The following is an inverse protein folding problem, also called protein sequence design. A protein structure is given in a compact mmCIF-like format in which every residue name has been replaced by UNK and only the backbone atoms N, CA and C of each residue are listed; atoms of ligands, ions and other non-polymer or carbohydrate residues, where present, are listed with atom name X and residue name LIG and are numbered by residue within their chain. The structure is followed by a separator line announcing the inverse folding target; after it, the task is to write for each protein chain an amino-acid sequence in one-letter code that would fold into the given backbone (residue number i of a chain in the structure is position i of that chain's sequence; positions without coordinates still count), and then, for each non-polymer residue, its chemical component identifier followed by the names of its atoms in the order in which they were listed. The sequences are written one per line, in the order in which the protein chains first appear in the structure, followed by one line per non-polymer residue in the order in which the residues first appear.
data_IF_704122031636
#
_entry.id   IF_704122031636
#
_cell.length_a   1.000
_cell.length_b   1.000
_cell.length_c   1.000
_cell.angle_alpha   90.00
_cell.angle_beta   90.00
_cell.angle_gamma   90.00
#
_symmetry.space_group_name_H-M   'P 1'
#
loop_
_entity.id
_entity.type
_entity.pdbx_description
1 polymer ?
#
# COMPACT_ATOMS: atom_id res chain seq x y z
N UNK A 1 -8.81 -23.21 14.57
CA UNK A 1 -9.40 -24.01 13.17
C UNK A 1 -7.87 -23.86 12.75
N UNK A 2 -8.07 -25.12 12.15
CA UNK A 2 -6.40 -25.38 11.06
C UNK A 2 -6.86 -24.75 10.01
N UNK A 3 -5.70 -24.07 9.55
CA UNK A 3 -5.67 -23.23 8.11
C UNK A 3 -5.28 -24.42 6.85
N UNK A 4 -6.43 -23.99 5.91
CA UNK A 4 -6.51 -24.85 4.61
C UNK A 4 -5.48 -24.97 4.00
N UNK A 5 -4.71 -26.03 3.66
CA UNK A 5 -3.16 -26.21 2.95
C UNK A 5 -3.30 -24.96 1.58
N UNK A 6 -4.88 -25.19 1.24
CA UNK A 6 -5.28 -24.23 -0.16
C UNK A 6 -5.51 -22.77 -0.21
N UNK A 7 -5.18 -22.19 0.93
CA UNK A 7 -4.73 -21.01 1.79
C UNK A 7 -3.50 -20.19 2.31
N UNK A 8 -2.42 -21.49 2.54
CA UNK A 8 -1.30 -21.44 2.18
C UNK A 8 -0.45 -21.11 1.40
N UNK A 9 -0.36 -21.51 0.32
CA UNK A 9 -0.51 -21.01 -1.17
C UNK A 9 -0.79 -20.08 -1.75
N UNK A 10 -1.52 -19.35 -1.29
CA UNK A 10 -1.92 -18.07 -2.00
C UNK A 10 -1.29 -17.33 -1.92
N UNK A 11 -1.22 -16.71 -3.55
CA UNK A 11 -0.30 -15.71 -3.84
C UNK A 11 -0.87 -14.71 -4.84
N UNK A 12 -0.95 -13.27 -4.71
CA UNK A 12 -1.81 -12.34 -5.61
C UNK A 12 -0.29 -11.66 -6.88
N UNK A 13 0.97 -11.98 -5.49
CA UNK A 13 1.60 -11.61 -6.58
C UNK A 13 2.99 -11.91 -7.01
N UNK A 14 3.15 -13.85 -6.74
CA UNK A 14 3.99 -14.75 -7.00
C UNK A 14 3.64 -15.76 -8.24
N UNK A 15 4.31 -14.89 -9.58
CA UNK A 15 4.23 -16.14 -10.59
C UNK A 15 3.77 -15.80 -11.55
N UNK A 16 4.45 -15.38 -12.59
CA UNK A 16 4.14 -14.97 -13.49
C UNK A 16 4.12 -15.98 -14.90
N UNK A 17 3.17 -15.58 -16.00
CA UNK A 17 3.72 -17.00 -17.36
C UNK A 17 4.71 -16.62 -18.11
N UNK A 18 5.22 -15.28 -18.08
CA UNK A 18 6.52 -14.54 -18.75
C UNK A 18 7.60 -15.46 -17.76
N UNK A 19 7.42 -15.12 -16.61
CA UNK A 19 8.55 -16.21 -15.96
C UNK A 19 8.27 -17.32 -15.66
N UNK A 20 7.67 -17.78 -16.49
CA UNK A 20 7.32 -19.61 -16.68
C UNK A 20 8.01 -20.13 -17.77
N UNK A 21 7.58 -19.70 -18.79
CA UNK A 21 8.48 -19.52 -20.17
C UNK A 21 9.83 -19.27 -19.68
N UNK A 22 10.15 -18.47 -19.53
CA UNK A 22 11.46 -18.12 -18.78
C UNK A 22 12.32 -19.41 -17.93
N UNK A 23 11.57 -19.62 -16.83
CA UNK A 23 11.69 -20.36 -15.77
C UNK A 23 11.91 -22.18 -16.79
N UNK A 24 11.35 -22.60 -17.97
CA UNK A 24 11.35 -24.03 -18.76
C UNK A 24 12.83 -23.56 -19.52
N UNK A 25 13.28 -22.27 -20.01
CA UNK A 25 14.53 -22.16 -20.59
C UNK A 25 15.76 -22.18 -19.32
N UNK A 26 15.60 -21.85 -18.62
CA UNK A 26 16.76 -21.62 -17.64
C UNK A 26 16.90 -22.64 -16.23
N UNK A 27 17.11 -23.78 -16.20
CA UNK A 27 17.57 -24.28 -14.65
C UNK A 27 17.76 -23.55 -13.56
N UNK A 28 18.27 -22.46 -13.84
CA UNK A 28 18.64 -21.70 -11.90
C UNK A 28 17.62 -20.77 -12.04
N UNK A 29 17.04 -20.99 -10.49
CA UNK A 29 16.36 -19.89 -10.28
C UNK A 29 17.02 -18.78 -10.37
N UNK A 30 17.04 -17.78 -10.93
CA UNK A 30 17.46 -16.24 -10.99
C UNK A 30 16.96 -15.69 -9.61
N UNK A 31 18.22 -15.07 -8.91
CA UNK A 31 17.89 -14.78 -7.56
C UNK A 31 17.03 -13.55 -7.49
N UNK A 32 15.97 -13.27 -7.25
CA UNK A 32 15.61 -11.73 -7.09
C UNK A 32 16.23 -10.95 -6.76
N UNK A 33 17.48 -10.79 -6.45
CA UNK A 33 18.35 -9.35 -6.71
C UNK A 33 18.90 -9.58 -8.12
N UNK A 34 19.02 -10.54 -8.95
CA UNK A 34 19.52 -10.80 -10.32
C UNK A 34 18.40 -10.13 -11.15
N UNK A 35 17.31 -10.61 -11.00
CA UNK A 35 15.86 -10.07 -11.66
C UNK A 35 15.61 -8.76 -11.32
N UNK A 36 16.14 -8.02 -10.51
CA UNK A 36 15.90 -6.26 -9.86
C UNK A 36 16.97 -5.97 -10.60
N UNK A 37 18.40 -6.40 -10.45
CA UNK A 37 19.34 -5.84 -10.93
C UNK A 37 19.52 -6.24 -12.63
N UNK A 38 19.08 -6.99 -13.48
CA UNK A 38 18.49 -7.58 -14.83
C UNK A 38 17.80 -6.30 -15.48
N UNK A 39 16.65 -5.93 -14.60
CA UNK A 39 16.04 -5.45 -15.25
C UNK A 39 15.57 -3.80 -15.30
N UNK A 40 16.98 -3.71 -14.06
CA UNK A 40 16.99 -2.25 -14.16
C UNK A 40 17.90 -1.90 -15.04
N UNK A 41 19.18 -2.81 -14.97
CA UNK A 41 20.03 -2.38 -16.22
C UNK A 41 19.43 -2.14 -17.72
N UNK A 42 18.53 -3.57 -17.96
CA UNK A 42 17.97 -3.23 -19.01
C UNK A 42 17.47 -2.07 -19.38
N UNK A 43 16.42 -1.73 -18.47
CA UNK A 43 15.79 -0.11 -18.55
C UNK A 43 16.97 0.45 -18.59
N UNK A 44 17.79 0.83 -18.09
CA UNK A 44 18.97 1.93 -18.29
C UNK A 44 19.76 2.07 -18.74
N UNK A 45 21.12 0.76 -18.61
CA UNK A 45 22.48 0.47 -19.31
C UNK A 45 22.36 1.20 -20.82
N UNK A 46 21.42 0.80 -21.87
CA UNK A 46 21.26 0.65 -22.96
C UNK A 46 21.51 2.52 -23.11
N UNK A 47 20.48 3.20 -22.52
CA UNK A 47 20.07 4.91 -22.08
C UNK A 47 21.82 5.30 -22.64
N UNK A 48 22.24 4.91 -21.42
CA UNK A 48 23.55 5.65 -21.36
C UNK A 48 24.53 4.80 -22.51
N UNK A 49 24.44 3.76 -22.93
CA UNK A 49 25.54 3.63 -23.92
C UNK A 49 24.80 4.15 -25.38
N UNK A 50 23.61 3.91 -25.43
CA UNK A 50 23.56 5.04 -26.89
C UNK A 50 23.63 6.51 -26.62
N UNK A 51 23.46 7.23 -25.57
CA UNK A 51 23.94 8.51 -25.50
C UNK A 51 25.21 8.91 -26.22
N UNK A 52 25.95 7.68 -25.05
CA UNK A 52 27.44 8.36 -25.37
C UNK A 52 28.21 7.76 -26.91
N UNK A 53 27.60 6.82 -27.60
CA UNK A 53 27.44 6.75 -29.15
C UNK A 53 26.82 7.54 -29.82
N UNK A 54 25.94 8.08 -29.88
CA UNK A 54 24.95 9.31 -30.38
C UNK A 54 25.50 10.45 -30.45
N UNK A 55 26.17 10.98 -29.51
CA UNK A 55 26.55 12.44 -29.58
C UNK A 55 28.01 13.00 -28.77
N UNK A 56 28.96 11.95 -28.02
CA UNK A 56 29.44 11.74 -26.98
C UNK A 56 29.29 12.30 -25.62
N UNK A 57 30.56 13.14 -25.01
CA UNK A 57 29.90 13.58 -23.50
C UNK A 57 29.36 14.57 -23.66
N UNK A 58 29.07 15.46 -23.91
CA UNK A 58 27.58 16.27 -23.93
C UNK A 58 26.92 15.59 -23.85
N UNK A 59 25.83 14.71 -24.56
CA UNK A 59 25.06 14.18 -24.58
C UNK A 59 24.56 12.99 -23.50
N UNK A 60 26.24 12.36 -23.17
CA UNK A 60 26.11 11.63 -21.82
C UNK A 60 25.89 12.53 -20.51
N UNK A 61 26.82 13.77 -20.67
CA UNK A 61 26.17 14.70 -19.38
C UNK A 61 24.82 15.28 -19.37
N UNK A 62 24.18 15.50 -20.40
CA UNK A 62 22.92 15.50 -21.03
C UNK A 62 21.77 14.47 -20.00
N UNK A 63 22.03 13.25 -20.65
CA UNK A 63 21.51 12.29 -19.79
C UNK A 63 21.66 12.17 -18.41
N UNK A 64 23.05 12.14 -17.90
CA UNK A 64 23.11 12.08 -16.24
C UNK A 64 22.27 12.94 -15.50
N UNK A 65 22.54 14.02 -15.98
CA UNK A 65 22.08 15.23 -15.67
C UNK A 65 20.11 15.41 -15.57
N UNK A 66 19.46 14.39 -16.09
CA UNK A 66 18.28 14.04 -16.06
C UNK A 66 17.90 13.05 -14.83
N UNK A 67 17.36 13.68 -13.56
CA UNK A 67 17.14 13.23 -12.45
C UNK A 67 15.89 12.55 -12.69
N UNK A 68 15.25 12.83 -13.93
CA UNK A 68 13.97 12.14 -13.45
C UNK A 68 14.31 10.86 -14.18
N UNK A 69 15.19 10.93 -15.29
CA UNK A 69 14.99 8.95 -15.85
C UNK A 69 15.91 8.53 -14.87
N UNK A 70 16.80 9.05 -14.13
CA UNK A 70 17.65 8.36 -12.75
C UNK A 70 17.10 7.82 -12.07
N UNK A 71 15.93 8.60 -11.18
CA UNK A 71 14.92 8.46 -10.46
C UNK A 71 14.27 7.66 -10.70
N UNK A 72 13.32 6.99 -12.05
CA UNK A 72 12.03 6.76 -12.57
C UNK A 72 13.52 5.14 -12.67
N UNK A 73 14.32 4.57 -12.95
CA UNK A 73 14.86 3.78 -13.15
C UNK A 73 15.82 2.51 -12.29
N UNK A 74 16.16 3.80 -11.18
CA UNK A 74 17.35 3.69 -10.58
C UNK A 74 17.11 3.57 -9.48
N UNK A 75 15.73 4.11 -8.71
CA UNK A 75 15.17 4.49 -7.34
C UNK A 75 13.64 3.51 -8.07
N UNK A 76 12.52 3.63 -8.64
CA UNK A 76 11.70 3.29 -8.32
C UNK A 76 11.39 2.34 -9.23
N UNK A 77 11.99 1.86 -10.31
CA UNK A 77 11.39 0.49 -10.89
C UNK A 77 12.44 -0.72 -9.98
N UNK A 78 13.44 -0.71 -9.44
CA UNK A 78 13.73 -1.75 -8.21
C UNK A 78 12.88 -1.65 -7.08
N UNK A 79 12.59 -0.43 -6.72
CA UNK A 79 11.54 -0.25 -5.30
C UNK A 79 10.09 -1.61 -5.78
N UNK A 80 9.63 -1.17 -7.04
CA UNK A 80 8.29 -1.71 -7.90
C UNK A 80 8.77 -2.96 -7.82
N UNK A 81 9.77 -3.81 -7.96
CA UNK A 81 9.97 -5.03 -7.91
C UNK A 81 10.16 -5.77 -6.78
N UNK A 82 11.02 -5.16 -5.76
CA UNK A 82 11.34 -5.26 -4.10
C UNK A 82 10.32 -5.60 -3.51
N UNK A 83 8.88 -4.81 -3.60
CA UNK A 83 8.03 -4.64 -3.15
C UNK A 83 6.87 -5.57 -3.14
N UNK A 84 7.31 -6.35 -4.57
CA UNK A 84 6.70 -7.38 -4.53
C UNK A 84 6.63 -8.68 -3.47
N UNK A 85 7.79 -9.00 -2.55
CA UNK A 85 7.44 -10.14 -1.46
C UNK A 85 6.74 -9.48 -0.41
N UNK A 86 7.31 -7.92 -0.29
CA UNK A 86 6.52 -7.79 0.98
C UNK A 86 5.50 -7.37 1.02
N UNK A 87 4.41 -7.02 -0.20
CA UNK A 87 3.26 -7.24 0.04
C UNK A 87 2.63 -8.45 -0.26
N UNK A 88 3.27 -9.57 -0.73
CA UNK A 88 2.74 -10.74 -0.90
C UNK A 88 2.76 -11.46 0.57
N UNK A 89 3.45 -11.23 1.05
CA UNK A 89 3.56 -11.87 2.71
C UNK A 89 2.48 -11.26 3.24
N UNK A 90 2.12 -10.08 3.15
CA UNK A 90 1.37 -9.47 4.11
C UNK A 90 -0.02 -9.75 3.63
N UNK A 91 -0.72 -10.01 2.58
CA UNK A 91 -1.50 -10.65 1.48
C UNK A 91 -1.78 -11.88 2.13
N UNK A 92 -0.69 -12.67 2.06
CA UNK A 92 -1.17 -14.15 2.45
C UNK A 92 -1.08 -14.19 4.14
N UNK A 93 -0.31 -13.68 4.97
CA UNK A 93 -1.03 -13.13 6.28
C UNK A 93 -2.16 -12.82 6.51
N UNK A 94 -2.52 -12.07 5.76
CA UNK A 94 -4.19 -11.40 5.86
C UNK A 94 -5.02 -12.89 5.45
N UNK A 95 -5.21 -13.30 4.57
CA UNK A 95 -5.88 -14.59 3.92
C UNK A 95 -5.44 -15.75 5.24
N UNK A 96 -4.55 -16.03 5.93
CA UNK A 96 -4.47 -16.69 6.77
C UNK A 96 -5.23 -16.20 8.50
N UNK A 97 -5.35 -14.82 8.29
CA UNK A 97 -5.78 -14.56 9.82
C UNK A 97 -7.42 -14.20 9.94
N UNK A 98 -7.41 -14.33 8.38
CA UNK A 98 -9.01 -14.64 8.69
C UNK A 98 -9.84 -15.96 9.23
N UNK A 99 -8.78 -16.92 8.98
CA UNK A 99 -9.07 -18.22 9.69
C UNK A 99 -8.57 -18.20 10.82
N UNK A 100 -7.41 -17.75 11.34
CA UNK A 100 -6.65 -17.67 12.58
C UNK A 100 -7.74 -16.94 13.58
N UNK A 101 -7.95 -15.84 12.98
CA UNK A 101 -8.69 -15.19 14.42
C UNK A 101 -10.20 -15.54 14.73
N UNK A 102 -10.32 -16.86 13.38
CA UNK A 102 -12.22 -17.14 13.40
C UNK A 102 -12.99 -16.11 13.22
N UNK A 103 -12.33 -14.96 12.65
CA UNK A 103 -13.39 -14.55 11.49
C UNK A 103 -14.33 -14.70 10.37
N UNK A 104 -14.45 -16.51 10.47
CA UNK A 104 -14.84 -16.65 9.16
C UNK A 104 -15.86 -18.38 10.03
N UNK A 105 -16.89 -18.32 10.11
CA UNK A 105 -17.62 -19.46 10.64
C UNK A 105 -16.92 -20.73 9.77
N UNK A 106 -17.23 -21.75 10.85
CA UNK A 106 -17.00 -23.11 10.26
C UNK A 106 -17.35 -23.43 8.59
N UNK A 107 -18.63 -23.40 8.75
CA UNK A 107 -19.63 -23.52 7.49
C UNK A 107 -19.38 -22.92 6.26
N UNK A 108 -18.48 -21.49 6.53
CA UNK A 108 -18.41 -20.69 5.56
C UNK A 108 -17.27 -21.08 5.21
N UNK A 109 -16.07 -21.91 5.79
CA UNK A 109 -14.65 -21.86 5.21
C UNK A 109 -14.91 -22.61 3.32
N UNK A 110 -15.22 -23.33 3.21
CA UNK A 110 -15.49 -24.03 1.81
C UNK A 110 -15.53 -23.17 1.10
N UNK A 111 -16.72 -22.09 1.37
CA UNK A 111 -16.99 -20.70 0.58
C UNK A 111 -15.81 -20.06 0.76
N UNK A 112 -15.11 -19.31 1.45
CA UNK A 112 -14.07 -19.00 1.57
C UNK A 112 -12.83 -19.31 0.52
N UNK A 113 -12.47 -20.60 0.75
CA UNK A 113 -11.56 -21.27 -0.48
C UNK A 113 -11.89 -21.23 -1.16
N UNK A 114 -12.97 -21.32 -2.12
CA UNK A 114 -13.63 -20.86 -3.00
C UNK A 114 -13.36 -19.43 -3.95
N UNK A 115 -13.73 -18.61 -2.84
CA UNK A 115 -13.50 -16.99 -3.02
C UNK A 115 -11.72 -17.00 -3.52
N UNK A 116 -10.84 -17.23 -2.39
CA UNK A 116 -9.17 -17.15 -2.62
C UNK A 116 -8.90 -18.02 -3.72
N UNK A 117 -10.07 -19.58 -4.39
CA UNK A 117 -9.32 -20.11 -5.15
C UNK A 117 -9.99 -19.32 -6.98
N UNK A 118 -11.18 -18.66 -6.74
CA UNK A 118 -11.35 -18.21 -8.11
C UNK A 118 -10.50 -17.23 -8.48
N UNK A 119 -9.74 -16.22 -7.42
CA UNK A 119 -9.06 -14.77 -7.84
C UNK A 119 -8.00 -15.44 -8.31
N UNK A 120 -7.28 -16.39 -8.13
CA UNK A 120 -5.90 -16.70 -8.38
C UNK A 120 -5.21 -16.85 -9.52
N UNK A 121 -6.55 -17.75 -10.30
CA UNK A 121 -6.69 -17.79 -12.09
C UNK A 121 -6.13 -16.59 -12.57
N UNK A 122 -6.77 -15.37 -12.45
CA UNK A 122 -6.97 -13.83 -13.03
C UNK A 122 -5.92 -13.64 -12.95
N UNK A 123 -4.90 -13.72 -12.02
CA UNK A 123 -3.39 -12.97 -11.67
C UNK A 123 -2.93 -13.65 -12.99
N UNK A 124 -3.14 -15.03 -13.95
CA UNK A 124 -2.55 -16.09 -14.33
C UNK A 124 -2.72 -16.12 -15.94
N UNK A 125 -3.70 -14.94 -16.27
CA UNK A 125 -4.36 -14.51 -17.83
C UNK A 125 -2.97 -14.11 -18.81
N UNK A 126 -2.73 -15.09 -19.53
CA UNK A 126 -2.15 -14.35 -20.61
C UNK A 126 -2.65 -13.63 -21.22
N UNK A 127 -3.56 -12.96 -21.51
CA UNK A 127 -4.45 -12.23 -22.63
C UNK A 127 -4.67 -11.11 -21.46
N UNK A 128 -4.57 -10.88 -19.96
CA UNK A 128 -4.22 -9.54 -19.17
C UNK A 128 -2.99 -9.12 -19.25
N UNK A 129 -1.79 -10.44 -19.11
CA UNK A 129 -0.57 -9.60 -19.14
C UNK A 129 -0.71 -8.83 -20.33
N UNK A 130 -0.58 -9.60 -21.05
CA UNK A 130 -0.58 -8.80 -22.83
C UNK A 130 -1.15 -8.11 -23.34
N UNK A 131 -2.44 -7.78 -22.48
CA UNK A 131 -3.16 -6.35 -22.53
C UNK A 131 -2.09 -5.36 -21.72
N UNK A 132 -2.00 -5.26 -20.91
CA UNK A 132 -1.14 -4.60 -19.83
C UNK A 132 0.07 -4.08 -21.13
N UNK A 133 0.67 -5.14 -21.05
CA UNK A 133 1.83 -4.75 -22.23
C UNK A 133 1.21 -3.65 -23.43
N UNK A 134 0.70 -3.95 -23.98
CA UNK A 134 0.01 -3.64 -25.09
C UNK A 134 -0.55 -1.72 -24.76
N UNK A 135 -1.75 -1.96 -23.36
CA UNK A 135 -1.67 -0.86 -23.34
C UNK A 135 -0.54 0.21 -22.07
N UNK A 136 0.72 -0.78 -21.89
CA UNK A 136 2.24 0.55 -21.66
C UNK A 136 2.92 1.04 -23.04
N UNK A 137 3.08 0.09 -24.14
CA UNK A 137 3.35 0.65 -25.33
C UNK A 137 2.58 1.35 -25.72
N UNK A 138 1.28 1.77 -25.65
CA UNK A 138 0.52 2.39 -26.02
C UNK A 138 0.34 3.65 -25.97
N UNK A 139 0.22 3.93 -24.46
CA UNK A 139 0.79 5.14 -23.53
C UNK A 139 1.96 5.29 -24.15
N UNK A 140 3.01 5.08 -23.82
CA UNK A 140 4.32 5.42 -24.36
C UNK A 140 4.12 6.34 -25.60
N UNK A 141 3.46 5.69 -26.71
CA UNK A 141 3.46 5.93 -27.94
C UNK A 141 2.06 7.69 -28.74
N UNK A 142 1.49 7.56 -27.32
CA UNK A 142 0.99 8.33 -27.43
C UNK A 142 1.41 9.47 -26.50
N UNK A 143 2.45 9.55 -25.50
CA UNK A 143 2.89 10.60 -25.15
C UNK A 143 3.88 11.13 -26.00
N UNK A 144 4.58 10.60 -27.39
CA UNK A 144 5.61 11.43 -27.75
C UNK A 144 5.13 13.16 -28.44
N UNK A 145 4.17 13.08 -28.74
CA UNK A 145 4.01 15.03 -29.11
C UNK A 145 4.04 15.36 -27.48
N UNK A 146 4.09 15.40 -26.28
CA UNK A 146 4.20 16.41 -25.29
C UNK A 146 5.78 15.75 -24.81
N UNK A 147 6.61 15.17 -25.00
CA UNK A 147 7.98 14.97 -24.88
C UNK A 147 9.13 15.81 -25.92
N UNK A 148 8.38 16.87 -26.36
CA UNK A 148 9.27 17.92 -27.35
C UNK A 148 10.54 18.83 -26.49
N UNK A 149 9.86 19.05 -25.42
CA UNK A 149 10.74 19.76 -24.41
C UNK A 149 11.58 18.89 -24.07
N UNK A 150 12.33 17.72 -24.14
CA UNK A 150 12.87 16.85 -23.36
C UNK A 150 14.50 16.92 -23.65
N UNK A 151 15.40 16.23 -22.29
CA UNK A 151 17.06 17.28 -22.93
C UNK A 151 17.61 16.42 -24.00
N UNK A 152 18.72 17.01 -24.19
CA UNK A 152 19.51 16.58 -25.25
C UNK A 152 19.88 15.66 -25.96
N UNK A 153 19.59 14.45 -25.03
CA UNK A 153 20.02 12.90 -25.49
C UNK A 153 19.07 12.42 -25.94
N UNK A 154 17.65 12.66 -25.58
CA UNK A 154 16.31 12.41 -26.37
C UNK A 154 15.82 12.86 -27.53
N UNK A 155 16.06 14.20 -28.35
CA UNK A 155 15.88 14.42 -29.33
C UNK A 155 17.26 15.03 -29.43
N UNK A 156 17.82 14.43 -31.10
CA UNK A 156 18.76 15.22 -31.60
C UNK A 156 19.19 16.45 -31.69
N UNK A 157 17.79 17.61 -31.89
CA UNK A 157 17.64 19.09 -31.98
C UNK A 157 16.09 19.10 -31.00
N UNK A 158 15.86 20.30 -30.84
CA UNK A 158 14.46 20.48 -30.10
C UNK A 158 13.66 20.66 -31.23
N UNK A 159 12.57 19.72 -30.90
CA UNK A 159 11.84 19.41 -32.03
C UNK A 159 11.91 18.47 -32.60
N UNK A 160 13.46 17.94 -32.86
CA UNK A 160 13.66 17.66 -34.12
C UNK A 160 13.69 15.97 -34.01
N UNK A 161 14.04 15.02 -35.19
CA UNK A 161 13.94 13.28 -34.88
C UNK A 161 14.23 13.13 -33.25
N UNK A 162 14.06 11.76 -32.80
CA UNK A 162 14.13 10.96 -32.32
C UNK A 162 15.44 10.44 -31.97
N UNK A 163 16.38 10.47 -31.01
CA UNK A 163 17.57 10.34 -31.16
C UNK A 163 17.63 8.18 -30.97
N UNK A 164 18.64 7.47 -30.86
CA UNK A 164 18.69 6.06 -30.65
C UNK A 164 18.01 5.60 -29.18
N UNK A 165 19.00 6.69 -28.54
CA UNK A 165 18.83 7.04 -26.76
C UNK A 165 16.80 6.77 -26.79
N UNK A 166 16.45 7.92 -27.53
CA UNK A 166 14.98 7.83 -27.13
C UNK A 166 14.22 7.04 -28.15
N UNK A 167 14.68 6.65 -28.59
CA UNK A 167 13.98 5.06 -29.49
C UNK A 167 13.47 3.86 -28.12
N UNK A 168 15.00 3.59 -27.84
CA UNK A 168 15.28 2.51 -26.84
C UNK A 168 14.24 3.02 -25.69
N UNK A 169 14.04 4.53 -25.26
CA UNK A 169 13.39 5.12 -23.86
C UNK A 169 11.79 4.64 -24.07
N UNK A 170 11.52 4.88 -25.30
CA UNK A 170 10.00 4.91 -25.43
C UNK A 170 9.51 3.68 -26.05
N UNK A 171 10.34 2.64 -26.43
CA UNK A 171 10.24 1.47 -26.80
C UNK A 171 10.28 0.11 -26.30
N UNK A 172 11.41 0.39 -25.16
CA UNK A 172 11.65 -0.35 -23.92
C UNK A 172 11.84 0.28 -22.43
N UNK A 173 12.51 1.32 -21.91
CA UNK A 173 12.63 1.72 -20.59
C UNK A 173 11.24 1.79 -20.54
N UNK A 174 10.38 2.77 -20.70
CA UNK A 174 9.17 3.49 -20.11
C UNK A 174 7.86 2.34 -20.02
N UNK A 175 8.09 1.75 -21.18
CA UNK A 175 7.20 0.42 -21.38
C UNK A 175 7.49 -0.37 -20.32
N UNK A 176 8.79 -0.97 -19.86
CA UNK A 176 8.67 -1.40 -18.75
C UNK A 176 8.12 -0.92 -16.94
N UNK A 177 8.68 0.46 -17.19
CA UNK A 177 8.00 0.91 -15.92
C UNK A 177 6.54 0.76 -15.94
N UNK A 178 5.77 1.31 -16.53
CA UNK A 178 4.44 1.81 -16.93
C UNK A 178 3.92 -0.02 -16.91
N UNK A 179 4.58 -0.94 -17.47
CA UNK A 179 3.88 -2.14 -17.22
C UNK A 179 3.78 -2.80 -15.82
N UNK A 180 5.04 -2.45 -14.88
CA UNK A 180 4.88 -2.86 -13.53
C UNK A 180 3.99 -1.83 -13.00
N UNK A 181 3.62 -0.57 -13.15
CA UNK A 181 2.45 0.03 -12.53
C UNK A 181 1.47 -0.49 -12.86
N UNK A 182 1.31 -0.68 -14.23
CA UNK A 182 -0.33 -1.33 -14.61
C UNK A 182 -0.40 -2.81 -13.91
N UNK A 183 0.36 -3.27 -13.93
CA UNK A 183 0.47 -4.69 -13.35
C UNK A 183 0.38 -5.08 -11.26
N UNK A 184 0.58 -3.52 -11.08
CA UNK A 184 0.26 -3.52 -9.70
C UNK A 184 -0.92 -2.91 -9.54
N UNK A 185 -1.44 -1.90 -10.63
CA UNK A 185 -2.87 -1.63 -10.06
C UNK A 185 -3.92 -2.68 -10.28
N UNK A 186 -3.54 -3.57 -11.45
CA UNK A 186 -4.51 -4.80 -11.81
C UNK A 186 -4.38 -5.99 -10.68
N UNK A 187 -3.20 -5.88 -9.96
CA UNK A 187 -2.89 -6.77 -8.51
C UNK A 187 -4.35 -5.91 -7.40
N UNK A 188 -3.76 -4.92 -7.06
CA UNK A 188 -4.65 -3.99 -6.53
C UNK A 188 -6.31 -3.98 -6.63
N UNK A 189 -6.65 -4.21 -8.29
CA UNK A 189 -8.03 -5.00 -8.26
C UNK A 189 -8.19 -6.17 -7.67
N UNK A 190 -7.25 -6.88 -8.33
CA UNK A 190 -7.94 -8.56 -7.07
C UNK A 190 -7.88 -8.84 -5.96
N UNK A 191 -6.77 -8.11 -5.42
CA UNK A 191 -6.79 -7.32 -4.03
C UNK A 191 -8.41 -7.15 -3.40
N UNK A 192 -8.37 -5.89 -4.16
CA UNK A 192 -10.32 -5.51 -4.29
C UNK A 192 -10.95 -6.16 -4.24
N UNK A 193 -11.45 -7.03 -5.15
CA UNK A 193 -12.00 -8.08 -5.64
C UNK A 193 -12.32 -9.12 -4.63
N UNK A 194 -11.48 -9.55 -4.23
CA UNK A 194 -11.18 -11.09 -3.07
C UNK A 194 -11.44 -10.25 -1.68
N UNK A 195 -11.37 -9.01 -0.85
CA UNK A 195 -11.89 -8.73 -0.07
C UNK A 195 -13.25 -8.18 -0.28
N UNK A 196 -13.49 -8.03 -1.51
CA UNK A 196 -15.28 -7.71 -1.70
C UNK A 196 -16.44 -8.75 -1.58
N UNK A 197 -15.64 -9.68 -1.82
CA UNK A 197 -16.30 -11.13 -1.90
C UNK A 197 -16.34 -12.03 -0.81
N UNK A 198 -15.30 -11.51 0.25
CA UNK A 198 -14.87 -11.68 1.46
C UNK A 198 -16.08 -11.23 2.95
N UNK A 199 -16.12 -9.41 2.17
CA UNK A 199 -17.70 -8.94 2.78
C UNK A 199 -18.69 -9.01 2.59
N UNK A 200 -18.73 -10.38 1.71
CA UNK A 200 -20.27 -10.59 1.62
C UNK A 200 -20.72 -12.48 2.38
N UNK A 201 -19.35 -12.29 2.97
CA UNK A 201 -19.65 -13.77 3.78
C UNK A 201 -20.09 -12.97 5.29
N UNK A 202 -21.06 -13.60 6.07
CA UNK A 202 -21.21 -13.70 7.71
C UNK A 202 -19.71 -13.66 8.50
N UNK A 203 -19.47 -12.32 8.96
CA UNK A 203 -17.76 -12.39 9.61
C UNK A 203 -18.41 -12.47 11.01
N UNK A 204 -17.40 -13.09 11.98
CA UNK A 204 -17.87 -13.20 13.29
C UNK A 204 -17.26 -12.05 13.97
N UNK A 205 -17.54 -10.43 13.87
CA UNK A 205 -16.81 -9.25 14.40
C UNK A 205 -17.18 -9.33 15.58
N UNK A 206 -16.22 -9.34 16.95
CA UNK A 206 -16.23 -8.93 18.29
C UNK A 206 -16.14 -7.44 18.73
N UNK A 207 -17.10 -6.48 19.09
CA UNK A 207 -16.74 -5.20 19.53
C UNK A 207 -15.92 -5.20 20.19
N UNK A 208 -15.44 -5.67 20.99
CA UNK A 208 -14.53 -5.34 22.39
C UNK A 208 -12.72 -6.25 21.87
N UNK A 209 -12.99 -6.31 20.38
CA UNK A 209 -11.69 -6.75 20.02
C UNK A 209 -10.68 -5.67 20.10
N UNK A 210 -8.98 -5.82 20.86
CA UNK A 210 -8.25 -5.09 20.85
C UNK A 210 -7.88 -4.50 19.77
N UNK A 211 -8.15 -4.39 18.11
CA UNK A 211 -7.79 -3.83 17.60
C UNK A 211 -8.61 -2.81 17.05
N UNK A 212 -9.91 -2.74 18.08
CA UNK A 212 -11.19 -1.57 17.86
C UNK A 212 -11.38 -1.88 16.29
N UNK A 213 -11.51 -2.66 15.69
CA UNK A 213 -11.62 -2.97 14.53
C UNK A 213 -12.55 -4.32 14.32
N UNK A 214 -13.43 -5.07 15.33
CA UNK A 214 -13.84 -6.29 14.89
C UNK A 214 -13.03 -7.27 15.04
N UNK A 215 -11.75 -7.43 14.95
CA UNK A 215 -10.80 -8.25 14.45
C UNK A 215 -10.34 -7.92 13.21
N UNK A 216 -10.60 -7.36 12.57
CA UNK A 216 -10.23 -6.75 11.06
C UNK A 216 -9.14 -5.62 10.98
N UNK A 217 -8.52 -5.51 11.71
CA UNK A 217 -7.54 -4.41 12.15
C UNK A 217 -6.02 -4.89 11.20
N UNK A 218 -5.79 -5.98 10.92
CA UNK A 218 -4.41 -6.17 9.84
C UNK A 218 -4.81 -6.13 8.70
N UNK A 219 -6.15 -5.58 8.66
CA UNK A 219 -6.71 -5.01 6.98
C UNK A 219 -5.94 -3.92 6.97
N UNK A 220 -5.45 -3.10 7.63
CA UNK A 220 -5.35 -1.91 7.59
C UNK A 220 -3.33 -1.88 7.68
N UNK A 221 -2.79 -3.30 8.15
CA UNK A 221 -1.48 -3.20 7.89
C UNK A 221 -1.26 -3.35 6.70
N UNK A 222 -2.00 -4.23 5.93
CA UNK A 222 -2.23 -4.87 5.04
C UNK A 222 -1.99 -3.83 3.53
N UNK A 223 -2.82 -2.85 3.69
CA UNK A 223 -2.98 -1.82 2.87
C UNK A 223 -1.43 -0.97 3.03
N UNK A 224 -1.57 -0.64 4.67
CA UNK A 224 -0.20 0.30 4.57
C UNK A 224 1.12 -0.69 4.02
N UNK A 225 0.85 -1.72 3.50
CA UNK A 225 2.13 -2.66 2.73
C UNK A 225 2.40 -1.47 1.19
N UNK A 226 1.35 -1.29 0.92
CA UNK A 226 1.40 -0.95 -0.58
C UNK A 226 2.17 0.68 -0.42
N UNK A 227 2.27 0.99 0.79
CA UNK A 227 3.38 2.65 0.69
C UNK A 227 4.62 2.11 -0.19
N UNK A 228 5.44 1.44 -0.13
CA UNK A 228 6.29 1.19 -0.99
C UNK A 228 6.37 1.49 -2.66
N UNK A 229 4.75 1.04 -2.92
CA UNK A 229 4.56 1.36 -4.29
C UNK A 229 4.73 2.95 -4.86
N UNK A 230 3.44 3.46 -3.13
CA UNK A 230 3.89 4.87 -3.19
C UNK A 230 4.74 5.78 -3.20
N UNK A 231 5.82 5.48 -2.66
CA UNK A 231 7.11 5.78 -2.56
C UNK A 231 7.85 5.79 -4.21
N UNK A 232 7.65 4.76 -4.99
CA UNK A 232 8.46 4.20 -6.13
C UNK A 232 7.29 5.38 -6.75
N UNK A 233 6.72 5.77 -6.99
CA UNK A 233 5.43 6.41 -8.02
C UNK A 233 6.13 7.97 -7.42
N UNK A 234 5.85 8.07 -6.08
CA UNK A 234 6.09 9.81 -5.67
C UNK A 234 7.16 10.35 -6.45
N UNK A 235 8.30 9.49 -6.08
CA UNK A 235 9.97 9.80 -6.71
C UNK A 235 9.47 10.20 -7.80
N UNK A 236 8.99 9.23 -8.73
CA UNK A 236 9.38 10.25 -9.84
C UNK A 236 8.25 11.10 -10.64
N UNK A 237 7.13 10.88 -9.91
CA UNK A 237 6.45 11.53 -9.93
C UNK A 237 7.06 13.33 -10.06
N UNK A 238 8.14 13.93 -8.37
CA UNK A 238 8.31 14.74 -8.48
C UNK A 238 9.55 15.10 -9.41
N UNK A 239 10.51 14.41 -9.17
CA UNK A 239 12.08 14.82 -10.28
C UNK A 239 10.85 14.82 -11.79
N UNK A 240 9.75 14.10 -12.48
CA UNK A 240 9.69 14.93 -13.53
C UNK A 240 9.04 16.44 -13.45
N UNK A 241 8.39 16.91 -12.36
CA UNK A 241 7.53 17.64 -12.25
C UNK A 241 8.58 18.45 -11.86
N UNK A 242 10.03 18.57 -11.38
CA UNK A 242 11.48 19.81 -11.18
C UNK A 242 11.91 19.75 -12.61
N UNK A 243 11.84 18.48 -13.23
CA UNK A 243 12.61 19.01 -14.68
C UNK A 243 11.63 19.92 -15.48
N UNK A 244 10.39 20.47 -15.50
CA UNK A 244 9.45 20.82 -16.34
C UNK A 244 9.67 22.55 -15.41
N UNK A 245 9.07 22.28 -14.24
CA UNK A 245 9.11 23.88 -13.41
C UNK A 245 9.62 24.53 -13.71
N UNK A 246 9.73 25.68 -14.00
CA UNK A 246 10.83 27.29 -14.14
C UNK A 246 10.29 28.01 -12.18
N UNK A 247 9.20 27.24 -11.68
CA UNK A 247 9.11 28.22 -10.34
C UNK A 247 9.28 27.49 -9.29
N UNK A 248 10.78 28.19 -8.22
CA UNK A 248 10.64 27.71 -7.24
C UNK A 248 9.77 27.38 -5.83
N UNK A 249 8.48 27.67 -6.08
CA UNK A 249 7.66 27.52 -5.18
C UNK A 249 7.28 25.90 -4.48
N UNK A 250 8.16 25.81 -3.72
CA UNK A 250 8.11 24.86 -2.62
C UNK A 250 6.36 24.28 -2.16
N UNK A 251 5.23 25.19 -2.11
CA UNK A 251 4.34 24.98 -1.64
C UNK A 251 3.59 24.13 -2.59
N UNK A 252 3.85 24.71 -3.83
CA UNK A 252 3.10 23.83 -5.43
C UNK A 252 3.25 22.96 -5.39
N UNK A 253 4.88 22.28 -4.93
CA UNK A 253 5.12 20.94 -5.29
C UNK A 253 4.24 19.74 -3.73
N UNK A 254 4.06 20.52 -2.64
CA UNK A 254 3.74 20.02 -1.42
C UNK A 254 2.47 20.01 -1.73
N UNK A 255 1.27 20.75 -2.27
CA UNK A 255 0.09 20.34 -2.62
C UNK A 255 0.12 19.57 -3.89
N UNK A 256 0.95 19.75 -4.86
CA UNK A 256 0.65 18.53 -5.80
C UNK A 256 1.20 17.18 -4.88
N UNK A 257 2.30 16.81 -4.51
CA UNK A 257 2.42 15.29 -3.65
C UNK A 257 1.43 15.39 -2.38
N UNK A 258 0.88 16.21 -1.94
CA UNK A 258 -0.46 15.88 -0.86
C UNK A 258 -1.32 15.64 -1.43
N UNK A 259 -2.19 16.19 -2.90
CA UNK A 259 -3.21 15.78 -3.79
C UNK A 259 -2.64 14.04 -3.92
N UNK A 260 -1.59 13.77 -4.58
CA UNK A 260 -1.12 12.67 -5.15
C UNK A 260 -1.11 11.87 -3.50
N UNK A 261 -0.82 12.12 -2.10
CA UNK A 261 -1.00 11.55 -0.99
C UNK A 261 -2.40 11.01 -0.82
N UNK A 262 -3.63 11.86 -0.86
CA UNK A 262 -4.84 11.76 -1.06
C UNK A 262 -5.28 10.54 -1.56
N UNK A 263 -5.03 10.93 -3.21
CA UNK A 263 -5.57 9.98 -3.83
C UNK A 263 -4.92 8.30 -3.97
N UNK A 264 -3.70 8.19 -3.59
CA UNK A 264 -3.02 6.71 -2.87
C UNK A 264 -3.83 6.67 -1.52
N UNK A 265 -4.51 7.46 -0.47
CA UNK A 265 -5.23 7.02 0.54
C UNK A 265 -6.72 6.51 -0.06
N UNK A 266 -7.29 6.98 -0.98
CA UNK A 266 -8.56 6.60 -1.70
C UNK A 266 -8.50 5.51 -2.17
N UNK A 267 -7.56 5.27 -3.22
CA UNK A 267 -7.51 4.05 -4.09
C UNK A 267 -6.99 2.87 -3.19
N UNK A 268 -5.61 2.76 -2.25
CA UNK A 268 -5.35 2.09 -1.14
C UNK A 268 -6.14 1.29 -0.53
N UNK A 269 -6.68 2.40 0.14
CA UNK A 269 -8.35 2.04 1.05
C UNK A 269 -9.81 1.86 0.66
N UNK A 270 -10.17 2.20 0.08
CA UNK A 270 -11.26 1.70 -0.93
C UNK A 270 -11.65 0.35 -0.62
N UNK A 271 -11.11 -0.62 -0.83
CA UNK A 271 -11.04 -2.01 -0.66
C UNK A 271 -11.70 -2.24 0.48
N UNK A 272 -11.36 -1.37 1.80
CA UNK A 272 -11.87 -1.81 3.13
C UNK A 272 -13.44 -1.48 3.12
N UNK A 273 -13.74 -0.30 2.40
CA UNK A 273 -14.86 0.26 2.48
C UNK A 273 -16.08 -1.14 2.54
N UNK A 274 -16.06 -1.73 1.47
CA UNK A 274 -16.64 -3.17 1.28
C UNK A 274 -17.10 -3.74 3.24
N UNK A 275 -16.14 -3.54 3.53
CA UNK A 275 -16.49 -3.91 5.39
C UNK A 275 -17.40 -3.19 6.11
N UNK A 276 -17.65 -2.01 5.61
CA UNK A 276 -18.10 -0.75 6.22
C UNK A 276 -19.62 -1.46 7.27
N UNK A 277 -20.57 -1.50 5.97
CA UNK A 277 -21.86 -2.12 6.86
C UNK A 277 -21.69 -2.97 7.61
N UNK A 278 -20.86 -4.17 7.45
CA UNK A 278 -20.76 -5.56 8.79
C UNK A 278 -20.26 -4.92 9.74
N UNK A 279 -19.09 -3.61 9.66
CA UNK A 279 -18.54 -3.61 10.96
C UNK A 279 -19.59 -2.26 11.55
N UNK A 280 -20.30 -1.87 10.85
CA UNK A 280 -21.55 -0.73 11.60
C UNK A 280 -22.41 -1.49 12.26
N UNK A 281 -22.84 -2.51 11.67
CA UNK A 281 -23.78 -3.20 12.64
C UNK A 281 -22.95 -4.20 13.58
N UNK A 282 -22.07 -4.28 13.36
CA UNK A 282 -20.85 -5.35 14.78
C UNK A 282 -21.18 -3.63 15.75
N UNK A 283 -21.09 -2.97 15.42
CA UNK A 283 -20.78 -1.72 16.32
C UNK A 283 -22.11 -1.81 16.72
N UNK A 284 -23.26 -1.41 16.36
CA UNK A 284 -24.88 -1.18 16.74
C UNK A 284 -25.26 -1.78 17.79
N UNK A 285 -24.63 -3.25 17.29
CA UNK A 285 -24.90 -4.38 18.49
C UNK A 285 -24.45 -4.64 19.56
N UNK A 286 -23.10 -4.13 19.55
CA UNK A 286 -22.27 -3.91 20.49
C UNK A 286 -22.47 -3.08 21.50
N UNK A 287 -23.20 -2.00 20.91
CA UNK A 287 -23.17 -0.40 21.74
C UNK A 287 -24.79 -0.78 22.76
N UNK A 288 -25.49 -1.60 21.97
CA UNK A 288 -26.91 -1.90 22.59
C UNK A 288 -26.36 -3.06 23.54
N UNK A 289 -25.89 -4.29 23.38
CA UNK A 289 -25.74 -5.37 24.65
C UNK A 289 -24.86 -5.37 25.31
N UNK A 290 -23.82 -4.11 24.82
CA UNK A 290 -23.19 -3.62 26.19
C UNK A 290 -23.56 -2.70 27.14
N UNK A 291 -24.57 -1.59 26.57
CA UNK A 291 -25.16 -1.11 27.61
C UNK A 291 -26.14 -1.32 28.38
N UNK A 292 -27.17 -2.29 27.60
CA UNK A 292 -27.90 -3.28 28.19
C UNK A 292 -27.41 -3.91 29.81
N UNK A 293 -26.17 -5.02 29.43
CA UNK A 293 -25.35 -5.74 30.66
C UNK A 293 -24.80 -4.10 31.63
N UNK A 294 -24.28 -3.42 31.16
CA UNK A 294 -23.91 -2.44 32.34
C UNK A 294 -24.56 -1.94 32.90
N UNK A 295 -25.89 -1.73 32.38
CA UNK A 295 -27.12 -0.89 32.78
C UNK A 295 -28.20 -1.65 34.15
N UNK A 296 -28.09 -3.33 34.09
CA UNK A 296 -27.90 -4.08 34.51
C UNK A 296 -27.55 -4.25 35.68
N UNK A 297 -25.89 -4.54 35.13
CA UNK A 297 -25.05 -4.35 36.28
C UNK A 297 -24.88 -3.33 38.01
N UNK A 298 -24.71 -2.51 36.33
CA UNK A 298 -24.95 -0.84 37.63
C UNK A 298 -25.94 -0.79 38.44
N UNK A 299 -27.24 -0.97 38.33
CA UNK A 299 -28.35 -1.00 39.46
C UNK A 299 -28.43 -1.59 40.61
N UNK A 300 -27.93 -2.93 39.88
CA UNK A 300 -27.82 -4.15 41.37
C UNK A 300 -26.44 -3.70 42.05
N UNK A 301 -25.54 -3.35 41.42
CA UNK A 301 -24.39 -2.92 42.39
C UNK A 301 -24.46 -1.88 43.11
N UNK A 302 -25.39 -0.75 42.84
CA UNK A 302 -25.97 0.02 43.26
C UNK A 302 -27.36 0.14 44.74
N UNK A 303 -28.31 -1.16 44.18
CA UNK A 303 -28.70 -1.62 44.98
C UNK A 303 -28.30 -2.07 46.35
N UNK A 304 -27.30 -2.97 46.05
CA UNK A 304 -26.28 -4.08 47.27
C UNK A 304 -25.28 -2.94 48.12
N UNK A 305 -24.66 -2.19 47.38
CA UNK A 305 -23.25 -1.43 48.14
C UNK A 305 -24.16 0.12 48.76
N UNK A 306 -25.18 0.75 47.80
CA UNK A 306 -25.30 2.02 48.31
C UNK A 306 -26.65 2.42 49.56
N UNK A 307 -27.59 1.37 48.92
CA UNK A 307 -29.15 1.09 49.39
C UNK A 307 -29.66 0.74 50.45
N UNK A 308 -28.85 -0.65 50.57
CA UNK A 308 -28.59 -1.56 51.88
C UNK A 308 -27.98 -1.52 52.95
N UNK A 309 -28.31 -1.67 54.05
CA UNK A 309 -27.62 -2.19 54.97
C UNK A 309 -26.60 -3.18 55.35
N UNK A 310 -25.11 -2.93 54.39
CA UNK A 310 -24.36 -4.05 54.45
C UNK A 310 -24.54 -5.36 55.25
N UNK A 311 -24.92 -6.99 54.65
CA UNK A 311 -24.99 -7.45 55.49
C UNK A 311 -23.65 -8.06 56.29
N UNK A 312 -24.11 -8.70 57.62
CA UNK A 312 -22.57 -8.87 58.74
C UNK A 312 -21.94 -9.56 58.12
N UNK A 313 -20.56 -9.30 58.05
CA UNK A 313 -18.87 -10.28 57.69
C UNK A 313 -18.66 -9.49 56.66
N UNK A 314 -19.44 -8.71 55.23
CA UNK A 314 -19.01 -8.76 53.96
C UNK A 314 -18.29 -7.28 53.97
N UNK A 315 -16.41 -7.85 54.20
CA UNK A 315 -15.62 -6.55 54.16
C UNK A 315 -15.22 -6.09 52.41
N UNK A 316 -15.69 -5.10 52.58
CA UNK A 316 -15.72 -4.30 51.27
C UNK A 316 -14.45 -4.19 50.40
N UNK A 317 -12.91 -3.92 51.26
CA UNK A 317 -12.25 -4.53 50.08
C UNK A 317 -11.83 -5.79 49.98
N UNK A 318 -12.73 -6.85 50.25
CA UNK A 318 -12.21 -8.18 49.37
C UNK A 318 -13.33 -8.66 48.44
N UNK A 319 -14.33 -7.47 47.95
CA UNK A 319 -15.64 -7.65 47.46
C UNK A 319 -15.02 -7.71 45.98
N UNK A 320 -15.45 -8.97 45.27
CA UNK A 320 -14.93 -9.17 43.60
C UNK A 320 -16.08 -8.42 43.17
N UNK A 321 -17.24 -7.84 43.70
CA UNK A 321 -18.16 -6.62 42.65
C UNK A 321 -17.33 -5.56 42.17
N UNK A 322 -16.63 -5.13 42.72
CA UNK A 322 -15.90 -3.96 42.38
C UNK A 322 -14.90 -4.43 41.30
N UNK A 323 -14.05 -5.63 41.15
CA UNK A 323 -13.64 -5.97 39.88
C UNK A 323 -14.49 -6.08 38.96
N UNK A 324 -15.60 -6.41 39.10
CA UNK A 324 -16.83 -7.64 38.19
C UNK A 324 -16.61 -5.85 37.63
N UNK A 325 -17.25 -4.79 38.18
CA UNK A 325 -17.68 -3.86 37.80
C UNK A 325 -16.51 -2.91 37.03
N UNK A 326 -15.54 -3.09 37.30
CA UNK A 326 -14.77 -2.68 36.43
C UNK A 326 -14.06 -3.13 34.90
N UNK A 327 -14.22 -4.22 35.34
CA UNK A 327 -13.65 -5.63 34.04
C UNK A 327 -14.84 -5.66 33.01
N UNK A 328 -16.43 -4.94 33.63
CA UNK A 328 -17.74 -4.84 32.86
C UNK A 328 -17.09 -3.20 31.90
N UNK A 329 -16.71 -2.50 32.70
CA UNK A 329 -16.58 -0.99 32.58
C UNK A 329 -15.70 -0.85 31.39
N UNK A 330 -14.26 -1.47 31.64
CA UNK A 330 -12.89 -1.87 30.61
C UNK A 330 -13.61 -2.68 28.84
N UNK A 331 -14.61 -3.46 29.08
CA UNK A 331 -14.98 -4.14 28.04
C UNK A 331 -16.48 -3.50 27.15
N UNK A 332 -17.20 -2.67 28.12
CA UNK A 332 -17.88 -1.67 27.34
C UNK A 332 -17.20 -0.48 27.16
N UNK A 333 -16.04 0.35 27.66
CA UNK A 333 -15.76 0.88 27.12
C UNK A 333 -14.80 0.54 25.36
N UNK A 334 -13.96 -0.89 25.59
CA UNK A 334 -13.48 -1.04 24.44
C UNK A 334 -14.24 -1.51 23.13
N UNK A 335 -15.93 -1.79 23.34
CA UNK A 335 -16.67 -2.11 22.26
C UNK A 335 -17.02 -0.49 21.77
N UNK A 336 -17.37 0.14 22.96
CA UNK A 336 -18.32 1.79 22.58
C UNK A 336 -16.39 2.32 21.68
N UNK A 337 -15.18 1.73 21.45
CA UNK A 337 -14.20 2.29 21.18
C UNK A 337 -14.02 1.81 19.49
N UNK A 338 -14.84 0.55 19.03
CA UNK A 338 -15.35 0.09 17.68
C UNK A 338 -15.06 0.75 16.72
N UNK A 339 -14.26 0.71 15.90
CA UNK A 339 -14.09 1.65 14.86
C UNK A 339 -15.31 0.95 13.97
N UNK A 340 -16.30 2.19 12.59
CA UNK A 340 -16.92 1.73 11.50
C UNK A 340 -16.42 1.53 10.37
N UNK A 341 -14.78 1.98 10.50
CA UNK A 341 -13.83 1.54 9.04
C UNK A 341 -12.36 1.15 9.90
N UNK A 342 -12.18 -0.07 9.00
CA UNK A 342 -10.72 -0.95 9.43
C UNK A 342 -9.81 -0.26 9.53
N UNK A 343 -9.00 1.05 9.36
CA UNK A 343 -8.17 1.89 8.64
C UNK A 343 -7.81 2.61 10.27
N UNK A 344 -6.45 2.16 10.53
CA UNK A 344 -5.62 2.33 11.88
C UNK A 344 -4.95 4.02 10.99
N UNK A 345 -4.66 5.08 12.27
CA UNK A 345 -3.81 5.97 11.87
C UNK A 345 -2.42 5.97 11.42
N UNK A 346 -1.90 4.65 12.02
CA UNK A 346 -0.77 4.38 11.51
C UNK A 346 -0.57 3.95 10.25
N UNK A 347 -1.19 3.32 9.50
CA UNK A 347 -1.56 3.01 8.36
C UNK A 347 -1.79 3.93 7.33
N UNK A 348 -2.67 4.80 7.57
CA UNK A 348 -2.58 6.33 7.01
C UNK A 348 -1.47 6.80 6.75
N UNK A 349 -0.74 7.27 8.02
CA UNK A 349 0.80 8.06 7.97
C UNK A 349 1.53 7.35 7.33
N UNK A 350 1.57 5.60 7.27
CA UNK A 350 2.58 5.23 6.17
C UNK A 350 2.56 5.32 4.84
N UNK A 351 0.90 5.70 4.43
CA UNK A 351 1.23 6.07 3.27
C UNK A 351 0.84 7.78 2.68
N UNK A 352 0.98 8.00 3.38
CA UNK A 352 0.69 9.71 3.41
C UNK A 352 2.35 10.09 3.58
N UNK A 353 3.49 9.48 4.28
CA UNK A 353 4.70 9.47 4.55
C UNK A 353 5.46 9.13 3.41
N UNK A 354 5.13 8.15 2.39
CA UNK A 354 5.77 7.62 1.36
C UNK A 354 5.19 8.46 -0.01
N UNK A 355 4.66 9.22 0.25
CA UNK A 355 3.97 10.03 -0.87
C UNK A 355 4.87 11.41 -0.92
N UNK A 356 4.86 11.67 0.50
CA UNK A 356 5.66 12.68 0.97
C UNK A 356 7.34 12.76 0.98
N UNK A 357 7.36 11.50 0.84
CA UNK A 357 9.13 11.30 1.11
C UNK A 357 10.32 11.69 0.22
N UNK A 358 9.47 12.12 -0.95
CA UNK A 358 10.56 13.29 -2.04
C UNK A 358 10.53 14.34 -1.73
N UNK A 359 10.39 14.71 -0.72
CA UNK A 359 10.38 16.24 -0.33
C UNK A 359 11.57 16.32 0.20
N UNK A 360 12.02 15.29 1.27
CA UNK A 360 12.75 15.59 2.19
C UNK A 360 14.53 16.00 1.65
N UNK A 361 14.45 15.07 0.18
CA UNK A 361 16.06 15.84 -0.36
C UNK A 361 15.85 16.89 -0.88
N UNK A 362 14.39 17.72 -1.47
CA UNK A 362 13.76 19.35 -2.16
C UNK A 362 14.49 19.97 -0.73
N UNK A 363 13.39 19.48 0.58
CA UNK A 363 14.24 20.60 1.18
C UNK A 363 15.46 20.82 1.66
N UNK A 364 15.63 19.53 1.89
CA UNK A 364 17.62 19.98 2.12
C UNK A 364 18.36 20.32 0.59
N UNK A 365 18.01 20.42 -0.29
CA UNK A 365 18.56 20.66 -1.58
C UNK A 365 18.24 22.69 -1.03
N UNK A 366 17.24 23.10 -0.71
CA UNK A 366 16.86 24.25 -0.63
C UNK A 366 17.76 25.36 0.96
N UNK A 367 18.46 25.82 0.26
CA UNK A 367 19.45 26.74 1.49
C UNK A 367 18.37 27.24 2.26
N UNK A 368 17.69 27.81 2.18
CA UNK A 368 16.83 28.84 3.29
C UNK A 368 15.91 27.96 4.31
N UNK A 369 15.73 26.57 4.16
CA UNK A 369 15.10 25.62 5.29
C UNK A 369 16.57 24.90 6.03
N UNK A 370 17.73 24.76 4.87
CA UNK A 370 18.81 24.35 5.85
C UNK A 370 19.11 25.47 7.26
N UNK A 371 19.67 26.78 6.47
CA UNK A 371 19.45 27.63 7.85
C UNK A 371 18.40 28.04 8.60
N UNK A 372 16.97 27.89 8.43
CA UNK A 372 16.43 27.20 9.44
C UNK A 372 16.37 26.35 10.85
N UNK A 373 16.66 25.22 10.04
CA UNK A 373 17.33 24.19 10.80
C UNK A 373 18.44 24.30 11.57
N UNK A 374 19.34 25.11 10.59
CA UNK A 374 20.58 25.33 11.41
C UNK A 374 20.33 26.55 13.11
N UNK A 375 19.49 26.97 12.62
CA UNK A 375 19.22 28.29 14.09
C UNK A 375 18.07 27.51 15.08
N UNK A 376 17.24 27.06 14.26
CA UNK A 376 16.65 25.53 15.82
C UNK A 376 17.53 25.02 16.20
N UNK A 377 18.70 24.35 15.34
CA UNK A 377 19.54 23.59 15.85
C UNK A 377 20.34 24.46 17.32
N UNK A 378 21.11 25.48 17.32
CA UNK A 378 21.62 26.48 18.00
C UNK A 378 20.35 27.06 19.11
N UNK A 379 19.52 26.92 19.32
CA UNK A 379 18.25 27.36 19.92
C UNK A 379 18.25 26.58 20.80
N UNK A 380 18.55 25.03 20.75
CA UNK A 380 17.88 23.95 21.31
C UNK A 380 19.51 23.61 21.91
N UNK A 381 20.22 24.37 22.04
CA UNK A 381 21.57 23.92 22.80
C UNK A 381 21.75 25.29 23.55
#
# INVERSE_FOLDING_TARGET
MDVPASLLDFSLVQGTLLGQKLRRARHRQTSRPARILVLTLVAWLPLLVLSLLGGGLGMTRAFLHDVGTQVAFLVSLPLLVACERYIDLNEKAAVRQFVVSELIAPKDLATYERIARDVVPMRRSAIIEAGLLAASIAVSLLDVPHVTSRPAWLHAQPQGPLTLAGWWYLAVSMPILRFLLLRWLWRGVLWARFLFKVSRLPLTLVPTHPDAAGGLGFLGTVQASFSLIVLAVSATITTHRLSHASTTDITDYALHLFTFALLCMAVIFAPLMSFFRQLLMAKRKGDHHYSAVAAWHSQRFEERWFHRKLPEGLDPLSAEDFSSLTDLGSSFVAARRMRWFPVDIRAALAVIAAAMAPMVPLLLADRRFVEVLLELGKSLH
#
